data_IF_059114208419
#
_entry.id   IF_059114208419
#
_cell.length_a   1.000
_cell.length_b   1.000
_cell.length_c   1.000
_cell.angle_alpha   90.00
_cell.angle_beta   90.00
_cell.angle_gamma   90.00
#
_symmetry.space_group_name_H-M   'P 1'
#
loop_
_entity.id
_entity.type
_entity.pdbx_description
1 polymer ?
#
# COMPACT_ATOMS: atom_id res chain seq x y z
N UNK A 1 -18.63 37.89 -22.65
CA UNK A 1 -17.71 37.33 -23.75
C UNK A 1 -16.19 37.07 -23.04
N UNK A 2 -15.23 37.38 -23.27
CA UNK A 2 -13.98 37.50 -22.18
C UNK A 2 -14.38 37.18 -20.82
N UNK A 3 -14.96 37.69 -20.05
CA UNK A 3 -14.77 37.23 -18.46
C UNK A 3 -15.24 35.51 -18.22
N UNK A 4 -16.35 35.09 -18.93
CA UNK A 4 -16.90 34.14 -18.48
C UNK A 4 -16.05 32.54 -19.13
N UNK A 5 -15.32 33.01 -19.88
CA UNK A 5 -13.74 32.28 -19.80
C UNK A 5 -13.04 32.18 -19.55
N UNK A 6 -12.35 33.10 -18.74
CA UNK A 6 -11.31 33.39 -17.57
C UNK A 6 -11.91 32.87 -16.32
N UNK A 7 -13.07 32.83 -16.11
CA UNK A 7 -14.23 32.27 -14.94
C UNK A 7 -13.94 30.87 -15.03
N UNK A 8 -14.00 30.12 -16.11
CA UNK A 8 -13.76 28.45 -16.58
C UNK A 8 -13.02 27.96 -16.49
N UNK A 9 -12.27 28.85 -16.89
CA UNK A 9 -10.54 28.25 -17.14
C UNK A 9 -9.97 28.01 -15.48
N UNK A 10 -10.49 28.99 -14.60
CA UNK A 10 -9.81 28.87 -13.46
C UNK A 10 -10.86 27.58 -12.41
N UNK A 11 -12.16 27.77 -12.66
CA UNK A 11 -12.51 26.12 -12.04
C UNK A 11 -11.96 25.20 -12.68
N UNK A 12 -11.58 24.87 -14.09
CA UNK A 12 -11.16 23.68 -14.62
C UNK A 12 -9.69 23.65 -13.89
N UNK A 13 -8.43 24.78 -14.06
CA UNK A 13 -7.51 24.49 -13.07
C UNK A 13 -7.61 24.06 -11.93
N UNK A 14 -8.63 24.71 -10.77
CA UNK A 14 -9.09 23.97 -9.49
C UNK A 14 -9.34 22.48 -9.51
N UNK A 15 -10.10 22.52 -10.42
CA UNK A 15 -10.31 20.27 -10.22
C UNK A 15 -9.37 19.60 -10.69
N UNK A 16 -8.38 20.46 -11.54
CA UNK A 16 -7.31 19.73 -12.14
C UNK A 16 -6.62 19.79 -10.35
N UNK A 17 -6.29 20.53 -9.90
CA UNK A 17 -5.50 20.30 -8.78
C UNK A 17 -5.93 19.43 -7.67
N UNK A 18 -7.38 19.67 -7.74
CA UNK A 18 -8.01 18.42 -6.51
C UNK A 18 -8.13 17.16 -6.96
N UNK A 19 -7.62 16.76 -8.09
CA UNK A 19 -7.55 14.95 -9.04
C UNK A 19 -6.04 14.68 -8.78
N UNK A 20 -5.00 15.69 -8.49
CA UNK A 20 -3.59 15.32 -8.47
C UNK A 20 -3.39 15.74 -7.13
N UNK A 21 -4.42 15.38 -6.14
CA UNK A 21 -3.70 15.09 -4.70
C UNK A 21 -3.35 13.91 -4.62
N UNK A 22 -1.91 13.45 -4.91
CA UNK A 22 -1.50 12.08 -4.43
C UNK A 22 -1.34 12.28 -3.01
N UNK A 23 -2.22 12.01 -2.24
CA UNK A 23 -1.97 11.29 -1.00
C UNK A 23 -1.12 10.39 -0.53
N UNK A 24 0.10 10.96 -0.40
CA UNK A 24 0.88 9.84 0.25
C UNK A 24 0.76 9.63 1.52
N UNK A 25 -0.18 8.53 1.75
CA UNK A 25 -0.14 8.27 3.60
C UNK A 25 1.19 8.35 4.60
N UNK A 26 0.93 9.03 5.63
CA UNK A 26 1.54 9.71 6.29
C UNK A 26 2.30 8.18 6.77
N UNK A 27 3.83 7.75 6.78
CA UNK A 27 4.28 6.70 6.98
C UNK A 27 4.56 5.96 8.02
N UNK A 28 3.23 5.57 8.60
CA UNK A 28 3.74 4.41 9.83
C UNK A 28 4.34 3.16 8.79
N UNK A 29 5.29 3.43 7.46
CA UNK A 29 5.30 2.08 6.96
C UNK A 29 6.67 1.93 7.65
N UNK A 30 7.89 2.47 8.40
CA UNK A 30 8.72 1.78 8.41
C UNK A 30 8.01 0.51 9.58
N UNK A 31 7.39 1.10 10.53
CA UNK A 31 6.59 0.10 11.80
C UNK A 31 6.31 -1.42 11.11
N UNK A 32 5.64 -1.13 10.01
CA UNK A 32 4.58 -2.16 8.94
C UNK A 32 6.16 -3.03 7.98
N UNK A 33 7.10 -2.62 8.10
CA UNK A 33 8.08 -2.67 7.26
C UNK A 33 8.79 -3.78 7.80
N UNK A 34 8.99 -3.61 9.21
CA UNK A 34 10.01 -4.64 10.08
C UNK A 34 9.14 -4.97 10.98
N UNK A 35 7.98 -5.52 10.64
CA UNK A 35 6.75 -6.47 11.08
C UNK A 35 6.84 -8.01 10.56
N UNK A 36 6.92 -9.29 11.33
CA UNK A 36 6.87 -10.20 10.35
C UNK A 36 5.47 -10.44 9.23
N UNK A 37 6.00 -10.73 8.53
CA UNK A 37 5.27 -10.83 7.16
C UNK A 37 4.22 -12.05 7.58
N UNK A 38 4.23 -13.56 8.02
CA UNK A 38 3.45 -14.36 8.86
C UNK A 38 3.12 -13.99 10.76
N UNK A 39 1.50 -14.25 10.89
CA UNK A 39 0.93 -13.74 11.39
C UNK A 39 0.04 -15.40 12.03
N UNK A 40 -0.33 -15.75 12.96
CA UNK A 40 -1.30 -16.81 13.66
C UNK A 40 -2.71 -15.81 13.23
N UNK A 41 -2.39 -14.32 13.74
CA UNK A 41 -4.05 -13.90 13.63
C UNK A 41 -4.26 -13.84 12.08
N UNK A 42 -3.11 -13.98 10.86
CA UNK A 42 -3.56 -13.48 9.43
C UNK A 42 -3.60 -15.10 9.10
N UNK A 43 -3.44 -16.25 9.38
CA UNK A 43 -3.79 -17.46 9.45
C UNK A 43 -5.06 -18.08 9.60
N UNK A 44 -5.46 -17.35 10.84
CA UNK A 44 -6.55 -17.93 11.35
C UNK A 44 -8.15 -17.35 10.68
N UNK A 45 -7.63 -15.65 10.53
CA UNK A 45 -8.49 -14.84 9.61
C UNK A 45 -8.79 -15.34 7.89
N UNK A 46 -8.06 -15.92 7.31
CA UNK A 46 -7.59 -16.62 6.23
C UNK A 46 -8.65 -17.87 6.13
N UNK A 47 -8.38 -18.65 6.91
CA UNK A 47 -8.91 -20.05 7.62
C UNK A 47 -10.50 -20.06 7.58
N UNK A 48 -10.83 -18.76 8.46
CA UNK A 48 -11.95 -18.63 8.34
C UNK A 48 -12.97 -18.50 7.13
N UNK A 49 -12.55 -18.76 6.32
CA UNK A 49 -13.58 -18.83 4.85
C UNK A 49 -13.32 -20.50 4.38
N UNK A 50 -14.47 -20.65 4.78
CA UNK A 50 -14.49 -22.22 4.87
C UNK A 50 -14.88 -22.54 3.37
N UNK A 51 -15.25 -21.86 2.55
CA UNK A 51 -15.21 -21.88 1.41
C UNK A 51 -14.29 -21.65 0.25
N UNK A 52 -12.90 -21.41 0.60
CA UNK A 52 -11.43 -21.28 -0.27
C UNK A 52 -11.58 -22.73 -0.61
N UNK A 53 -10.69 -23.04 -1.33
CA UNK A 53 -10.68 -24.41 -1.93
C UNK A 53 -9.19 -24.71 -1.63
N UNK A 54 -8.37 -23.59 -0.55
CA UNK A 54 -6.86 -23.32 -0.18
C UNK A 54 -6.90 -23.36 1.42
N UNK A 55 -6.07 -23.46 2.08
CA UNK A 55 -5.70 -23.39 3.31
C UNK A 55 -4.09 -22.63 3.95
N UNK A 56 -4.14 -21.77 4.27
CA UNK A 56 -3.50 -21.25 4.91
C UNK A 56 -2.04 -21.57 6.12
N UNK A 57 -1.29 -21.54 6.07
CA UNK A 57 -0.41 -21.99 7.03
C UNK A 57 0.83 -21.40 7.24
N UNK A 58 1.52 -21.46 8.41
CA UNK A 58 2.82 -21.08 8.66
C UNK A 58 3.90 -21.41 8.30
N UNK A 59 4.57 -20.76 7.12
CA UNK A 59 5.42 -21.29 6.15
C UNK A 59 6.61 -21.31 6.67
N UNK A 60 7.26 -22.40 7.21
CA UNK A 60 8.34 -22.31 8.21
C UNK A 60 9.75 -21.57 7.90
N UNK A 61 9.72 -20.92 6.41
CA UNK A 61 10.40 -20.61 5.50
C UNK A 61 10.65 -19.27 5.49
N UNK A 62 9.25 -18.66 6.06
CA UNK A 62 8.80 -17.23 5.53
C UNK A 62 8.89 -16.98 7.30
N UNK A 63 8.46 -17.60 8.19
CA UNK A 63 8.11 -17.43 9.72
C UNK A 63 8.73 -16.37 10.61
N UNK A 64 9.77 -16.27 10.06
CA UNK A 64 11.00 -15.00 10.56
C UNK A 64 11.78 -13.93 9.81
N UNK A 65 10.37 -14.00 8.30
CA UNK A 65 10.42 -13.13 7.74
C UNK A 65 9.94 -11.43 8.12
N UNK A 66 10.24 -10.03 7.99
CA UNK A 66 9.51 -9.22 7.57
C UNK A 66 9.19 -8.91 6.65
N UNK A 67 7.91 -7.89 6.36
CA UNK A 67 7.30 -7.74 5.39
C UNK A 67 8.52 -7.02 4.38
N UNK A 68 9.55 -6.19 4.80
CA UNK A 68 10.51 -5.83 3.51
C UNK A 68 11.25 -6.89 3.46
N UNK A 69 11.82 -8.01 3.46
CA UNK A 69 12.63 -8.65 3.17
C UNK A 69 11.44 -10.02 2.34
N UNK A 70 10.57 -9.99 2.76
CA UNK A 70 9.40 -10.39 1.77
C UNK A 70 9.74 -10.01 0.82
N UNK A 71 9.15 -8.40 0.55
CA UNK A 71 9.13 -7.48 -0.55
C UNK A 71 10.67 -7.64 -1.22
N UNK A 72 11.66 -7.81 -0.88
CA UNK A 72 12.69 -7.75 -1.66
C UNK A 72 12.59 -9.13 -2.49
N UNK A 73 12.06 -10.41 -2.16
CA UNK A 73 12.06 -11.03 -2.65
C UNK A 73 11.15 -11.63 -3.75
N UNK A 74 10.14 -10.24 -4.32
CA UNK A 74 9.30 -10.35 -4.98
C UNK A 74 9.84 -9.17 -5.84
N UNK A 75 11.32 -8.68 -5.86
CA UNK A 75 11.73 -7.77 -6.45
C UNK A 75 11.42 -6.20 -6.77
N UNK A 76 10.65 -5.90 -5.56
CA UNK A 76 10.26 -4.80 -5.07
C UNK A 76 11.69 -4.30 -4.66
N UNK A 77 12.27 -2.88 -5.34
CA UNK A 77 13.15 -1.99 -5.41
C UNK A 77 13.20 -0.95 -3.86
N UNK A 78 14.40 -1.39 -3.20
CA UNK A 78 14.34 -0.63 -1.54
C UNK A 78 13.77 0.73 -2.21
N UNK A 79 13.19 1.61 -0.98
CA UNK A 79 13.52 2.85 -0.91
C UNK A 79 15.00 3.72 -1.21
N UNK A 80 14.98 4.49 -2.18
CA UNK A 80 16.89 5.45 -2.20
C UNK A 80 16.74 5.75 -0.53
N UNK A 81 17.91 5.69 -0.28
CA UNK A 81 18.30 6.38 1.18
C UNK A 81 18.46 7.75 1.04
N UNK A 82 17.99 8.61 1.87
CA UNK A 82 17.71 10.38 1.61
C UNK A 82 16.65 10.93 0.45
N UNK A 83 15.59 10.85 0.64
CA UNK A 83 14.77 11.49 0.41
C UNK A 83 14.16 11.76 1.43
#
# INVERSE_FOLDING_TARGET
MAGIYITVLLLFGAMLTFQLEVHAEASNSHLKHNSKILQDSIVERINSNSTAGWRAEMNPRFSDYTVGQFKHLLGVKPTPKGI
#
